data_IF_828909836174
#
_entry.id   IF_828909836174
#
_cell.length_a   1.000
_cell.length_b   1.000
_cell.length_c   1.000
_cell.angle_alpha   90.00
_cell.angle_beta   90.00
_cell.angle_gamma   90.00
#
_symmetry.space_group_name_H-M   'P 1'
#
loop_
_entity.id
_entity.type
_entity.pdbx_description
1 polymer ?
#
# COMPACT_ATOMS: atom_id res chain seq x y z
N UNK A 1 -15.55 17.39 15.19
CA UNK A 1 -14.97 16.61 15.38
C UNK A 1 -15.57 15.20 14.81
N UNK A 2 -15.79 14.73 13.43
CA UNK A 2 -16.59 14.16 12.27
C UNK A 2 -15.77 12.39 13.21
N UNK A 3 -17.01 11.54 13.90
CA UNK A 3 -16.42 10.42 14.03
C UNK A 3 -15.59 9.24 13.38
N UNK A 4 -14.42 9.10 13.30
CA UNK A 4 -13.92 8.26 12.63
C UNK A 4 -15.25 7.05 12.55
N UNK A 5 -14.92 6.20 11.14
CA UNK A 5 -16.20 5.02 10.92
C UNK A 5 -15.55 4.01 12.16
N UNK A 6 -16.15 3.35 12.82
CA UNK A 6 -16.00 1.86 13.13
C UNK A 6 -15.42 0.99 12.40
N UNK A 7 -14.39 0.29 11.92
CA UNK A 7 -14.03 -0.66 11.00
C UNK A 7 -13.33 -1.90 12.36
N UNK A 8 -14.65 -3.01 11.90
CA UNK A 8 -13.51 -3.87 12.47
C UNK A 8 -12.97 -4.58 11.54
N UNK A 9 -11.95 -5.41 11.51
CA UNK A 9 -11.15 -6.71 10.43
C UNK A 9 -10.90 -7.85 11.22
N UNK A 10 -11.65 -9.08 10.92
CA UNK A 10 -12.20 -9.89 12.17
C UNK A 10 -11.13 -10.80 11.45
N UNK A 11 -10.30 -11.36 11.06
CA UNK A 11 -8.92 -11.91 10.34
C UNK A 11 -7.98 -11.17 9.28
N UNK A 12 -6.76 -10.60 9.71
CA UNK A 12 -5.72 -9.98 8.95
C UNK A 12 -4.38 -11.12 8.48
N UNK A 13 -5.13 -12.53 8.10
CA UNK A 13 -3.76 -13.42 7.87
C UNK A 13 -2.53 -13.05 6.92
N UNK A 14 -3.14 -11.82 5.90
CA UNK A 14 -2.25 -11.47 4.98
C UNK A 14 -1.38 -9.74 6.03
N UNK A 15 0.12 -9.93 5.61
CA UNK A 15 0.61 -8.55 6.88
C UNK A 15 0.85 -7.80 5.75
N UNK A 16 0.11 -6.33 5.65
CA UNK A 16 0.28 -5.36 4.48
C UNK A 16 1.50 -4.63 3.91
N UNK A 17 2.60 -4.55 4.77
CA UNK A 17 3.97 -4.38 4.85
C UNK A 17 4.60 -5.07 3.72
N UNK A 18 4.10 -5.94 3.31
CA UNK A 18 4.68 -7.57 2.59
C UNK A 18 3.86 -6.67 1.21
N UNK A 19 2.73 -6.19 1.02
CA UNK A 19 2.25 -6.25 -0.09
C UNK A 19 2.75 -5.01 -1.37
N UNK A 20 3.10 -5.60 -1.85
CA UNK A 20 3.67 -4.27 -3.62
C UNK A 20 2.84 -3.36 -3.05
N UNK A 21 1.35 -4.06 -3.32
CA UNK A 21 0.06 -3.17 -4.33
C UNK A 21 -0.17 -2.16 -3.34
N UNK A 22 0.02 -2.33 -1.99
CA UNK A 22 -0.49 -1.54 -0.76
C UNK A 22 0.89 -0.77 -0.76
N UNK A 23 1.99 -0.41 -1.17
CA UNK A 23 2.80 0.48 -0.93
C UNK A 23 2.94 1.34 -2.30
N UNK A 24 1.94 0.69 -3.36
CA UNK A 24 2.34 1.18 -4.40
C UNK A 24 0.67 2.45 -4.12
N UNK A 25 -0.15 2.12 -3.85
CA UNK A 25 -1.20 3.48 -3.47
C UNK A 25 -0.57 4.36 -2.41
N UNK A 26 0.00 4.44 -2.26
CA UNK A 26 0.51 5.70 -1.57
C UNK A 26 1.41 6.44 -2.62
N UNK A 27 1.13 7.48 -3.40
CA UNK A 27 1.45 8.47 -4.14
C UNK A 27 1.78 9.37 -3.60
N UNK A 28 3.32 9.42 -2.99
CA UNK A 28 4.16 10.18 -2.30
C UNK A 28 4.12 9.80 -1.18
N UNK A 29 4.64 10.80 -0.29
CA UNK A 29 5.03 10.63 1.25
C UNK A 29 3.92 9.79 1.93
N UNK A 30 4.02 8.94 2.37
CA UNK A 30 3.01 8.43 3.37
C UNK A 30 2.65 9.40 4.54
N UNK A 31 1.61 9.40 5.07
CA UNK A 31 1.31 9.97 6.45
C UNK A 31 2.18 9.76 7.82
N UNK A 32 2.17 10.52 8.48
CA UNK A 32 3.43 9.81 9.44
C UNK A 32 2.96 9.31 10.75
N UNK A 33 1.63 8.98 10.51
CA UNK A 33 0.94 7.65 11.58
C UNK A 33 1.02 6.66 10.49
N UNK A 34 1.03 6.25 9.16
CA UNK A 34 1.11 4.72 8.41
C UNK A 34 2.39 4.46 8.46
N UNK A 35 3.40 5.75 9.11
CA UNK A 35 5.07 5.52 8.65
C UNK A 35 5.51 4.84 10.19
N UNK A 36 4.59 5.13 10.93
CA UNK A 36 5.43 4.74 12.49
C UNK A 36 4.85 3.59 12.68
N UNK A 37 3.53 3.06 11.93
CA UNK A 37 2.68 1.90 12.39
C UNK A 37 3.80 0.63 11.56
N UNK A 38 4.15 1.43 10.07
CA UNK A 38 5.07 0.41 9.33
C UNK A 38 6.37 -0.17 9.96
N UNK A 39 7.29 1.03 10.57
CA UNK A 39 8.03 0.90 11.53
C UNK A 39 7.66 0.04 12.33
N UNK A 40 7.03 -0.13 13.31
CA UNK A 40 6.31 -0.81 14.57
C UNK A 40 6.43 -2.17 14.05
N UNK A 41 5.34 -2.19 13.02
CA UNK A 41 5.41 -3.53 12.50
C UNK A 41 6.54 -4.52 12.14
N UNK A 42 7.51 -3.61 11.34
CA UNK A 42 8.52 -4.13 10.79
C UNK A 42 9.72 -4.89 12.02
N UNK A 43 9.48 -4.03 13.41
CA UNK A 43 10.42 -4.57 13.94
C UNK A 43 9.96 -5.28 14.65
N UNK A 44 8.46 -5.89 14.74
CA UNK A 44 7.96 -6.54 15.59
C UNK A 44 8.21 -7.93 14.94
N UNK A 45 8.28 -7.86 13.21
CA UNK A 45 8.90 -9.16 12.25
C UNK A 45 9.93 -9.47 12.66
N UNK A 46 11.07 -7.90 12.71
CA UNK A 46 12.29 -8.89 13.06
C UNK A 46 12.65 -9.33 13.85
N UNK A 47 11.64 -8.96 15.32
CA UNK A 47 11.82 -9.74 16.29
C UNK A 47 11.21 -10.93 15.70
N UNK A 48 10.31 -11.32 15.67
CA UNK A 48 10.10 -12.40 15.66
C UNK A 48 10.62 -13.78 14.80
N UNK A 49 11.36 -12.99 13.89
CA UNK A 49 12.75 -13.73 13.41
C UNK A 49 13.47 -14.07 14.40
N UNK A 50 14.21 -13.10 14.95
CA UNK A 50 14.83 -13.21 16.43
C UNK A 50 14.70 -14.45 16.74
N UNK A 51 13.46 -14.01 17.32
CA UNK A 51 12.62 -15.38 18.67
C UNK A 51 12.90 -16.46 18.13
N UNK A 52 12.32 -16.94 16.73
CA UNK A 52 12.08 -17.96 16.15
C UNK A 52 13.63 -18.86 16.17
N UNK A 53 14.91 -18.30 15.68
CA UNK A 53 15.60 -18.79 15.65
C UNK A 53 16.73 -18.81 16.61
N UNK A 54 16.79 -18.05 17.94
CA UNK A 54 17.48 -18.42 19.65
C UNK A 54 15.92 -19.17 20.01
N UNK A 55 15.00 -19.38 19.97
CA UNK A 55 14.05 -20.25 20.65
C UNK A 55 14.18 -22.00 20.08
N UNK A 56 15.19 -22.02 18.83
CA UNK A 56 15.39 -22.94 18.45
C UNK A 56 16.81 -23.33 18.75
N UNK A 57 17.74 -22.66 19.13
CA UNK A 57 18.99 -22.89 19.39
C UNK A 57 19.04 -22.93 20.63
N UNK A 58 18.11 -22.24 21.89
CA UNK A 58 17.87 -22.43 23.15
C UNK A 58 17.37 -23.94 23.34
N UNK A 59 16.63 -24.63 22.42
CA UNK A 59 15.90 -25.97 22.77
C UNK A 59 16.72 -26.73 22.11
N UNK A 60 17.96 -26.68 21.60
CA UNK A 60 18.40 -27.81 21.32
C UNK A 60 19.66 -27.54 22.31
N UNK A 61 20.62 -26.43 22.87
CA UNK A 61 21.35 -26.33 23.92
C UNK A 61 20.67 -27.11 25.36
N UNK A 62 19.39 -26.37 25.72
CA UNK A 62 18.35 -27.13 27.06
C UNK A 62 18.78 -28.75 26.85
N UNK A 63 18.34 -29.22 25.90
CA UNK A 63 18.16 -30.78 24.90
C UNK A 63 19.67 -31.43 25.61
N UNK A 64 20.88 -30.69 25.09
CA UNK A 64 21.88 -31.42 24.95
C UNK A 64 22.80 -31.15 26.14
N UNK A 65 22.59 -29.94 26.87
CA UNK A 65 22.78 -29.83 28.35
C UNK A 65 22.17 -30.99 29.43
N UNK A 66 20.92 -31.10 29.23
CA UNK A 66 20.53 -31.77 30.13
C UNK A 66 20.50 -33.45 29.96
N UNK A 67 20.94 -34.00 28.61
CA UNK A 67 21.63 -35.26 28.46
C UNK A 67 22.97 -35.19 28.96
N UNK A 68 23.91 -34.42 28.96
CA UNK A 68 25.05 -34.34 29.39
C UNK A 68 25.39 -34.08 30.70
N UNK A 69 24.01 -33.71 31.26
CA UNK A 69 23.70 -33.79 32.98
C UNK A 69 23.27 -35.25 33.52
N UNK A 70 22.44 -36.04 32.63
CA UNK A 70 22.13 -37.26 32.67
C UNK A 70 23.14 -38.35 32.82
N UNK A 71 24.24 -37.99 31.79
CA UNK A 71 25.40 -38.99 31.98
C UNK A 71 26.26 -38.73 32.83
N UNK A 72 26.78 -37.54 33.13
CA UNK A 72 27.31 -37.11 34.07
C UNK A 72 27.23 -37.53 35.83
N UNK A 73 25.72 -37.65 35.60
CA UNK A 73 25.25 -38.16 37.32
C UNK A 73 25.36 -39.93 37.28
N UNK A 74 25.49 -40.68 36.03
CA UNK A 74 25.63 -41.92 35.94
C UNK A 74 27.42 -42.21 36.29
N UNK A 75 27.88 -41.10 35.81
CA UNK A 75 29.13 -41.44 35.70
C UNK A 75 30.29 -40.79 37.09
N UNK A 76 29.08 -40.27 37.97
CA UNK A 76 29.62 -39.53 38.92
C UNK A 76 29.25 -40.46 40.11
N UNK A 77 28.54 -41.33 39.75
CA UNK A 77 27.80 -42.53 40.39
C UNK A 77 28.85 -43.48 40.51
N UNK A 78 29.14 -44.21 39.80
CA UNK A 78 30.22 -45.23 39.46
C UNK A 78 31.91 -45.02 40.48
N UNK A 79 32.36 -43.64 40.30
CA UNK A 79 33.55 -42.93 40.59
C UNK A 79 33.95 -42.75 41.92
N UNK A 80 32.92 -42.18 43.00
CA UNK A 80 32.83 -41.52 43.53
C UNK A 80 33.82 -40.54 44.29
N UNK A 81 34.01 -39.53 43.45
CA UNK A 81 35.27 -38.74 43.57
C UNK A 81 34.45 -37.41 43.39
N UNK A 82 35.01 -36.68 44.39
CA UNK A 82 34.39 -35.14 44.63
C UNK A 82 34.34 -34.02 43.74
N UNK A 83 35.74 -34.50 42.80
CA UNK A 83 35.71 -33.14 41.27
C UNK A 83 34.20 -33.44 40.17
N UNK A 84 33.94 -34.41 40.45
CA UNK A 84 32.34 -34.96 39.72
C UNK A 84 31.59 -34.19 40.06
N UNK A 85 31.78 -34.14 41.48
CA UNK A 85 30.08 -33.37 42.18
C UNK A 85 30.28 -32.27 41.59
N UNK A 86 31.48 -31.06 42.10
CA UNK A 86 31.31 -30.02 41.29
C UNK A 86 31.47 -29.53 40.41
N UNK A 87 31.68 -30.21 39.22
CA UNK A 87 31.60 -30.15 37.94
C UNK A 87 30.02 -30.39 37.14
N UNK A 88 29.55 -31.31 38.22
CA UNK A 88 27.76 -31.61 37.78
C UNK A 88 27.19 -30.49 38.54
N UNK A 89 27.20 -29.80 40.28
CA UNK A 89 26.72 -28.68 40.31
C UNK A 89 26.94 -27.33 39.44
N UNK A 90 28.06 -26.80 38.80
CA UNK A 90 27.94 -26.22 37.45
C UNK A 90 27.05 -26.28 36.66
N UNK A 91 27.06 -27.01 35.95
CA UNK A 91 26.35 -27.65 34.64
C UNK A 91 24.89 -27.33 35.34
N UNK A 92 24.40 -28.07 36.60
CA UNK A 92 23.02 -27.71 37.10
C UNK A 92 22.87 -26.55 36.93
N UNK A 93 23.45 -25.79 37.62
CA UNK A 93 23.41 -24.26 37.47
C UNK A 93 23.08 -23.40 36.34
N UNK A 94 24.72 -23.87 35.18
CA UNK A 94 24.06 -22.94 34.28
C UNK A 94 23.14 -23.73 33.24
N UNK A 95 22.38 -24.84 33.12
CA UNK A 95 20.69 -25.16 32.80
C UNK A 95 19.59 -24.56 33.52
N UNK A 96 19.62 -24.19 34.68
CA UNK A 96 19.01 -23.29 35.21
C UNK A 96 19.00 -21.68 34.40
N UNK A 97 19.78 -21.37 34.48
CA UNK A 97 20.06 -19.72 33.48
C UNK A 97 19.56 -19.99 32.20
N UNK A 98 19.51 -21.61 31.20
CA UNK A 98 19.32 -21.51 30.07
C UNK A 98 17.72 -21.96 29.91
N UNK A 99 17.44 -22.73 31.25
CA UNK A 99 15.75 -22.87 31.46
C UNK A 99 15.22 -21.37 31.49
N UNK A 100 15.10 -20.48 32.58
CA UNK A 100 15.09 -19.15 32.56
C UNK A 100 14.92 -18.35 30.87
N UNK A 101 15.93 -18.27 30.38
CA UNK A 101 16.04 -17.88 29.08
C UNK A 101 15.13 -18.52 27.98
N UNK A 102 15.21 -19.69 28.16
CA UNK A 102 13.99 -20.46 27.01
C UNK A 102 12.65 -19.95 27.45
N UNK A 103 12.52 -19.86 28.79
CA UNK A 103 10.78 -19.61 29.01
C UNK A 103 10.41 -18.82 28.48
N UNK A 104 11.55 -17.09 28.76
CA UNK A 104 11.16 -16.09 27.80
C UNK A 104 11.30 -15.99 26.13
N UNK A 105 11.76 -16.99 25.82
CA UNK A 105 11.58 -17.12 24.48
C UNK A 105 10.82 -17.27 24.03
N UNK A 106 10.23 -19.21 24.62
CA UNK A 106 8.82 -19.27 24.50
C UNK A 106 7.64 -17.99 24.59
N UNK A 107 7.23 -18.00 26.07
CA UNK A 107 6.41 -16.50 26.42
C UNK A 107 6.68 -15.12 24.94
N UNK A 108 7.71 -14.84 24.68
CA UNK A 108 7.60 -13.88 23.58
C UNK A 108 7.23 -14.24 22.39
N UNK A 109 7.57 -15.81 22.05
CA UNK A 109 7.04 -16.46 20.98
C UNK A 109 5.71 -16.68 20.84
N UNK A 110 4.77 -16.79 21.54
CA UNK A 110 3.95 -16.95 22.12
C UNK A 110 2.91 -15.34 21.77
N UNK A 111 3.40 -14.27 22.06
CA UNK A 111 3.04 -12.72 22.63
C UNK A 111 3.14 -12.15 21.12
N UNK A 112 3.95 -12.56 20.42
CA UNK A 112 4.54 -11.46 19.24
C UNK A 112 3.60 -11.87 18.34
N UNK A 113 2.82 -13.15 17.66
CA UNK A 113 1.51 -13.26 16.92
C UNK A 113 0.50 -12.03 16.79
N UNK A 114 0.51 -12.07 18.30
CA UNK A 114 -0.74 -11.36 18.64
C UNK A 114 -0.27 -9.74 18.50
N UNK A 115 1.33 -9.33 18.49
CA UNK A 115 1.09 -7.78 18.80
C UNK A 115 1.65 -7.43 17.13
N UNK A 116 1.65 -8.11 16.62
CA UNK A 116 2.16 -8.27 15.48
C UNK A 116 0.25 -7.73 14.46
N UNK A 117 -0.17 -8.61 14.84
CA UNK A 117 -1.68 -8.94 14.08
C UNK A 117 -2.21 -7.50 14.66
N UNK A 118 -2.03 -6.92 15.83
CA UNK A 118 -2.64 -5.29 16.50
C UNK A 118 -2.54 -4.75 15.83
N UNK A 119 -0.87 -5.02 15.58
CA UNK A 119 -0.02 -3.73 14.77
C UNK A 119 -0.97 -3.36 13.07
N UNK A 120 -0.53 -4.63 12.69
CA UNK A 120 -1.07 -5.28 11.82
C UNK A 120 -2.51 -4.34 11.33
N UNK A 121 -3.07 -4.88 12.15
CA UNK A 121 -5.07 -4.70 11.94
C UNK A 121 -4.94 -2.77 12.10
N UNK A 122 -4.49 -2.44 12.76
CA UNK A 122 -4.60 -0.24 13.16
C UNK A 122 -3.77 0.41 11.69
N UNK A 123 -3.11 -0.96 11.03
CA UNK A 123 -2.04 0.42 10.24
C UNK A 123 -3.03 -0.48 8.97
N UNK A 124 -3.55 -1.22 8.50
CA UNK A 124 -4.48 -1.72 7.78
C UNK A 124 -6.02 -0.68 7.60
N UNK A 125 -6.53 -0.43 8.75
CA UNK A 125 -7.66 0.54 9.11
C UNK A 125 -7.42 1.88 8.61
N UNK A 126 -6.06 1.94 9.33
CA UNK A 126 -5.50 3.47 8.62
C UNK A 126 -5.69 4.03 7.10
N UNK A 127 -4.99 3.04 6.94
CA UNK A 127 -4.98 3.24 5.25
C UNK A 127 -6.17 2.47 4.97
N UNK A 128 -7.01 2.32 5.04
CA UNK A 128 -8.10 1.95 4.33
C UNK A 128 -9.31 3.21 4.54
N UNK A 129 -8.93 3.97 5.74
CA UNK A 129 -9.82 5.50 5.52
C UNK A 129 -9.06 5.90 4.63
N UNK A 130 -7.58 6.54 4.55
CA UNK A 130 -7.08 7.29 3.69
C UNK A 130 -7.43 6.48 1.81
N UNK A 131 -7.84 5.86 1.76
CA UNK A 131 -8.01 5.40 0.29
C UNK A 131 -9.56 5.28 -0.10
N UNK A 132 -10.37 5.36 1.21
CA UNK A 132 -11.82 5.86 1.12
C UNK A 132 -11.64 6.98 1.00
N UNK A 133 -11.22 8.45 1.23
CA UNK A 133 -11.32 9.41 1.65
C UNK A 133 -10.58 9.58 0.03
N UNK A 134 -9.84 9.78 -0.73
CA UNK A 134 -9.18 9.71 -2.20
C UNK A 134 -10.36 9.68 -3.00
N UNK A 135 -10.79 7.54 -2.63
CA UNK A 135 -11.84 7.56 -3.56
C UNK A 135 -13.30 8.43 -3.84
N UNK A 136 -13.81 8.43 -2.35
CA UNK A 136 -14.75 10.02 -2.52
C UNK A 136 -14.13 11.14 -3.54
N UNK A 137 -13.27 11.67 -3.16
CA UNK A 137 -12.31 13.14 -3.82
C UNK A 137 -12.11 12.61 -5.22
N UNK A 138 -12.71 11.69 -5.88
CA UNK A 138 -12.30 10.95 -7.21
C UNK A 138 -13.07 11.02 -7.59
N UNK A 139 -14.20 10.61 -7.04
CA UNK A 139 -15.78 10.49 -7.56
C UNK A 139 -16.44 12.13 -7.53
N UNK A 140 -16.41 13.26 -7.30
CA UNK A 140 -16.62 14.09 -6.81
C UNK A 140 -15.65 15.19 -8.27
N UNK A 141 -14.68 14.82 -8.03
CA UNK A 141 -13.91 15.00 -9.33
C UNK A 141 -14.30 14.83 -10.98
N UNK A 142 -14.22 13.31 -11.00
CA UNK A 142 -15.07 12.95 -11.85
C UNK A 142 -16.47 13.45 -12.44
N UNK A 143 -17.14 13.92 -11.44
CA UNK A 143 -18.59 14.38 -11.48
C UNK A 143 -18.51 15.91 -12.06
N UNK A 144 -17.42 16.35 -11.37
CA UNK A 144 -17.02 17.56 -12.20
C UNK A 144 -15.99 17.99 -13.35
N UNK A 145 -15.57 17.12 -14.27
CA UNK A 145 -14.62 16.73 -15.19
C UNK A 145 -16.36 16.58 -16.31
N UNK A 146 -16.94 15.74 -15.71
CA UNK A 146 -18.52 14.50 -16.61
C UNK A 146 -19.17 16.72 -17.08
N UNK A 147 -19.29 17.12 -16.32
CA UNK A 147 -20.58 18.65 -16.50
C UNK A 147 -19.57 19.49 -17.64
N UNK A 148 -18.33 19.74 -17.17
CA UNK A 148 -17.55 20.26 -17.97
C UNK A 148 -17.47 20.08 -19.22
N UNK A 149 -16.64 18.35 -19.81
CA UNK A 149 -17.02 18.19 -21.07
C UNK A 149 -18.50 18.30 -21.53
N UNK A 150 -19.55 17.74 -21.00
CA UNK A 150 -21.02 18.26 -21.38
C UNK A 150 -21.21 19.63 -21.71
N UNK A 151 -20.68 20.36 -21.14
CA UNK A 151 -21.30 22.04 -21.10
C UNK A 151 -20.04 22.50 -22.30
N UNK A 152 -18.77 21.97 -22.89
CA UNK A 152 -18.56 22.43 -23.39
C UNK A 152 -18.85 21.53 -24.87
N UNK A 153 -19.20 20.41 -25.15
CA UNK A 153 -19.85 19.98 -25.98
C UNK A 153 -20.58 20.48 -26.27
N UNK A 154 -21.63 20.86 -25.68
CA UNK A 154 -23.11 21.79 -26.21
C UNK A 154 -22.40 23.11 -26.98
N UNK A 155 -21.32 23.56 -26.01
CA UNK A 155 -20.94 25.18 -27.10
C UNK A 155 -20.46 24.30 -28.33
N UNK A 156 -19.49 23.40 -28.44
CA UNK A 156 -19.50 23.32 -29.92
C UNK A 156 -20.42 23.05 -30.49
N UNK A 157 -21.25 22.01 -30.58
CA UNK A 157 -22.47 21.86 -31.27
C UNK A 157 -23.24 23.22 -31.34
N UNK A 158 -23.44 24.29 -30.50
CA UNK A 158 -23.62 25.64 -31.34
C UNK A 158 -23.42 26.53 -32.01
N UNK A 159 -21.29 26.33 -32.10
CA UNK A 159 -20.56 26.60 -32.78
C UNK A 159 -21.01 26.07 -34.09
N UNK A 160 -20.76 25.08 -34.36
CA UNK A 160 -21.00 24.41 -35.51
C UNK A 160 -22.50 24.77 -36.08
N UNK A 161 -23.21 24.70 -35.65
CA UNK A 161 -24.61 25.09 -36.44
C UNK A 161 -24.66 26.65 -36.87
N UNK A 162 -24.03 27.68 -36.15
CA UNK A 162 -23.81 28.61 -36.52
C UNK A 162 -22.52 29.17 -37.85
N UNK A 163 -21.06 27.66 -38.05
CA UNK A 163 -20.39 27.70 -38.41
C UNK A 163 -21.42 27.20 -40.10
N UNK A 164 -22.52 26.47 -39.46
CA UNK A 164 -23.20 26.23 -40.94
C UNK A 164 -23.93 26.92 -41.64
N UNK A 165 -24.69 28.05 -40.66
CA UNK A 165 -26.13 28.65 -41.01
C UNK A 165 -24.86 29.86 -42.13
N UNK A 166 -23.45 30.32 -41.56
CA UNK A 166 -22.95 30.98 -42.64
C UNK A 166 -22.65 30.29 -43.68
N UNK A 167 -22.22 29.53 -43.51
CA UNK A 167 -21.68 28.61 -44.98
C UNK A 167 -22.57 28.52 -46.16
N UNK A 168 -23.98 28.42 -45.65
CA UNK A 168 -25.48 28.03 -46.40
C UNK A 168 -25.76 30.04 -46.88
N UNK A 169 -25.43 30.94 -45.83
CA UNK A 169 -26.14 32.20 -46.46
C UNK A 169 -24.81 32.48 -47.27
N UNK A 170 -23.49 32.26 -47.45
CA UNK A 170 -22.83 32.74 -48.42
C UNK A 170 -22.57 31.71 -49.69
N UNK A 171 -23.11 30.55 -49.40
CA UNK A 171 -23.63 30.02 -50.80
C UNK A 171 -24.97 30.59 -51.42
N UNK A 172 -25.76 30.80 -50.45
CA UNK A 172 -26.95 31.35 -51.65
C UNK A 172 -26.59 32.84 -52.15
N UNK A 173 -25.56 33.87 -51.27
CA UNK A 173 -24.68 35.24 -51.80
C UNK A 173 -24.54 34.89 -52.95
N UNK A 174 -23.42 33.95 -52.78
CA UNK A 174 -22.33 33.47 -54.28
C UNK A 174 -23.56 33.45 -55.54
N UNK A 175 -24.44 32.32 -54.96
CA UNK A 175 -25.44 32.02 -56.26
C UNK A 175 -26.36 32.91 -56.71
N UNK A 176 -26.69 34.41 -56.11
CA UNK A 176 -27.56 35.05 -56.85
C UNK A 176 -26.65 36.26 -57.18
N UNK A 177 -25.61 36.48 -56.54
CA UNK A 177 -24.25 37.37 -57.44
C UNK A 177 -24.16 36.91 -58.94
N UNK A 178 -23.94 35.43 -58.65
CA UNK A 178 -23.61 34.52 -60.19
C UNK A 178 -24.49 34.72 -60.86
N UNK A 179 -26.46 34.67 -60.88
CA UNK A 179 -27.61 34.68 -61.48
C UNK A 179 -28.08 36.11 -61.67
N UNK A 180 -27.28 36.82 -61.49
CA UNK A 180 -27.60 38.62 -61.79
C UNK A 180 -25.96 38.92 -62.89
N UNK A 181 -24.83 38.32 -62.16
CA UNK A 181 -24.05 39.11 -62.85
C UNK A 181 -23.37 38.39 -63.77
N UNK A 182 -23.32 36.84 -63.82
CA UNK A 182 -22.59 36.05 -64.77
C UNK A 182 -21.31 35.87 -64.06
N UNK A 183 -20.47 34.57 -64.18
CA UNK A 183 -19.34 34.15 -63.81
C UNK A 183 -18.03 34.85 -63.74
N UNK A 184 -18.18 35.78 -65.06
CA UNK A 184 -16.67 36.33 -65.36
C UNK A 184 -16.36 37.78 -64.00
N UNK A 185 -17.67 38.22 -64.03
CA UNK A 185 -17.75 39.59 -62.77
C UNK A 185 -17.66 38.74 -61.23
N UNK A 186 -17.68 37.67 -61.18
CA UNK A 186 -17.66 37.14 -59.87
C UNK A 186 -16.10 36.82 -59.79
N UNK A 187 -15.29 36.09 -60.65
CA UNK A 187 -14.25 35.66 -60.85
C UNK A 187 -13.19 36.86 -60.92
N UNK A 188 -13.30 37.96 -61.36
CA UNK A 188 -13.08 38.85 -60.97
C UNK A 188 -12.99 39.76 -59.25
N UNK A 189 -13.83 39.64 -58.90
CA UNK A 189 -14.60 39.90 -57.26
C UNK A 189 -13.29 38.93 -56.41
N UNK A 190 -12.91 37.90 -56.62
CA UNK A 190 -12.93 36.59 -56.12
C UNK A 190 -11.03 37.29 -56.32
N UNK A 191 -10.65 37.19 -57.76
CA UNK A 191 -9.19 37.79 -57.65
C UNK A 191 -8.90 38.73 -56.80
N UNK A 192 -10.16 39.55 -56.92
CA UNK A 192 -9.55 40.87 -55.87
C UNK A 192 -9.72 40.99 -54.65
N UNK A 193 -10.63 40.27 -53.67
CA UNK A 193 -10.38 40.13 -52.57
C UNK A 193 -9.95 39.10 -52.14
N UNK A 194 -10.16 37.73 -52.66
CA UNK A 194 -9.75 36.74 -52.35
C UNK A 194 -7.60 36.22 -52.88
N UNK A 195 -7.65 36.84 -53.61
CA UNK A 195 -6.35 37.16 -54.09
C UNK A 195 -6.17 35.60 -55.17
N UNK A 196 -7.31 35.23 -55.58
CA UNK A 196 -7.33 34.18 -56.79
C UNK A 196 -7.42 33.16 -56.39
N UNK A 197 -7.69 32.63 -55.10
CA UNK A 197 -7.52 30.94 -54.60
C UNK A 197 -8.55 30.56 -53.57
N UNK A 198 -9.89 29.94 -54.21
CA UNK A 198 -10.01 28.80 -53.79
C UNK A 198 -9.50 27.57 -54.90
#
# INVERSE_FOLDING_TARGET
MEKKPHIEIKKSGHIVILDQNWHSLFTGKKPYKIKQLEIQLNKLMKEQGKVNTEYKAYKALKKKMMDEIIEGMTDAFDDQKAEGTKELKKKQKHIQEINAKFDNYEKRKLELPHEIEKVNQVLLKESMIIFYERMIHHKEKKRRLESEIQTLHEKVKELVGKKEDLEEENTKLYAFMHDIAGLEVIEQLDAHYFGGGE
#
